data_IF_594790159610
#
_entry.id   IF_594790159610
#
_cell.length_a   1.000
_cell.length_b   1.000
_cell.length_c   1.000
_cell.angle_alpha   90.00
_cell.angle_beta   90.00
_cell.angle_gamma   90.00
#
_symmetry.space_group_name_H-M   'P 1'
#
loop_
_entity.id
_entity.type
_entity.pdbx_description
1 polymer ?
#
# COMPACT_ATOMS: atom_id res chain seq x y z
N UNK A 1 -34.67 25.92 2.99
CA UNK A 1 -33.07 26.40 2.43
C UNK A 1 -32.23 25.85 3.50
N UNK A 2 -31.76 24.78 3.23
CA UNK A 2 -30.68 23.91 4.25
C UNK A 2 -29.56 24.22 3.95
N UNK A 3 -28.54 24.86 5.04
CA UNK A 3 -27.33 25.18 4.53
C UNK A 3 -26.84 23.92 4.63
N UNK A 4 -25.91 23.13 3.94
CA UNK A 4 -25.08 22.17 3.82
C UNK A 4 -23.62 22.44 4.80
N UNK A 5 -23.93 22.25 5.39
CA UNK A 5 -22.74 22.61 6.55
C UNK A 5 -21.47 21.28 5.85
N UNK A 6 -20.34 21.91 5.08
CA UNK A 6 -19.26 20.80 4.34
C UNK A 6 -18.48 20.95 5.88
N UNK A 7 -18.22 19.47 6.23
CA UNK A 7 -17.47 19.58 7.46
C UNK A 7 -16.17 19.27 6.90
N UNK A 8 -14.83 20.12 7.09
CA UNK A 8 -14.18 20.14 6.37
C UNK A 8 -13.33 19.26 7.59
N UNK A 9 -12.94 18.21 7.15
CA UNK A 9 -12.03 17.67 8.33
C UNK A 9 -10.98 17.78 8.09
N UNK A 10 -9.83 18.29 8.94
CA UNK A 10 -8.15 18.30 9.03
C UNK A 10 -7.90 19.32 8.18
N UNK A 11 -8.08 20.24 7.29
CA UNK A 11 -7.44 21.05 6.42
C UNK A 11 -6.93 22.49 6.98
N UNK A 12 -6.11 22.66 6.95
CA UNK A 12 -5.38 23.89 7.13
C UNK A 12 -5.13 24.75 6.40
N UNK A 13 -5.61 25.89 6.09
CA UNK A 13 -5.70 26.86 4.83
C UNK A 13 -4.01 27.33 4.60
N UNK A 14 -3.67 27.11 3.11
CA UNK A 14 -2.52 27.70 2.75
C UNK A 14 -2.82 29.02 2.19
N UNK A 15 -1.16 29.85 2.04
CA UNK A 15 -1.39 31.17 1.29
C UNK A 15 -2.27 31.41 0.26
N UNK A 16 -2.72 30.12 -0.37
CA UNK A 16 -3.23 30.18 -1.74
C UNK A 16 -4.86 30.12 -1.69
N UNK A 17 -5.58 29.85 -0.33
CA UNK A 17 -6.93 29.82 -0.02
C UNK A 17 -7.14 28.06 -0.25
N UNK A 18 -6.44 27.14 -0.71
CA UNK A 18 -7.00 26.10 -0.96
C UNK A 18 -5.94 25.13 0.06
N UNK A 19 -6.97 24.30 0.70
CA UNK A 19 -6.75 23.34 2.22
C UNK A 19 -5.52 22.40 1.66
N UNK A 20 -4.46 22.70 2.91
CA UNK A 20 -3.65 21.65 2.85
C UNK A 20 -3.89 19.99 2.61
N UNK A 21 -2.77 19.46 2.11
CA UNK A 21 -2.66 17.91 2.67
C UNK A 21 -2.15 17.57 3.23
N UNK A 22 -3.22 17.05 4.46
CA UNK A 22 -3.09 16.05 5.64
C UNK A 22 -2.15 14.90 5.76
N UNK A 23 -1.09 14.41 6.42
CA UNK A 23 -0.87 13.39 6.81
C UNK A 23 -1.79 12.42 7.43
N UNK A 24 -2.87 12.47 7.56
CA UNK A 24 -4.15 11.90 8.05
C UNK A 24 -4.87 11.65 7.15
N UNK A 25 -5.12 12.30 5.64
CA UNK A 25 -5.93 12.33 4.63
C UNK A 25 -5.96 10.92 3.94
N UNK A 26 -7.10 10.71 3.71
CA UNK A 26 -7.50 9.16 2.89
C UNK A 26 -8.16 9.51 1.83
N UNK A 27 -8.24 8.48 0.67
CA UNK A 27 -8.68 8.42 -0.30
C UNK A 27 -8.52 8.47 -1.20
N UNK A 28 -8.41 7.97 -2.51
CA UNK A 28 -7.85 7.71 -3.70
C UNK A 28 -7.62 8.83 -4.35
N UNK A 29 -6.46 9.04 -5.25
CA UNK A 29 -5.70 9.84 -5.97
C UNK A 29 -5.95 10.10 -7.14
N UNK A 30 -6.80 11.01 -7.93
CA UNK A 30 -7.23 10.87 -9.45
C UNK A 30 -6.17 10.10 -10.01
N UNK A 31 -6.81 9.96 -11.00
CA UNK A 31 -5.92 8.56 -12.36
C UNK A 31 -5.75 7.08 -11.93
N UNK A 32 -6.15 7.01 -10.61
CA UNK A 32 -6.36 5.59 -9.63
C UNK A 32 -7.86 5.01 -11.10
N UNK A 33 -7.32 3.58 -11.27
CA UNK A 33 -8.39 3.07 -11.85
C UNK A 33 -9.30 2.00 -10.72
N UNK A 34 -10.94 2.20 -10.89
CA UNK A 34 -11.37 0.89 -9.75
C UNK A 34 -12.15 0.21 -10.97
N UNK A 35 -12.38 -0.65 -10.25
CA UNK A 35 -12.95 -2.04 -11.51
C UNK A 35 -14.70 -1.47 -11.40
N UNK A 36 -15.24 -1.14 -12.00
CA UNK A 36 -16.87 -1.14 -12.02
C UNK A 36 -17.55 -1.93 -13.22
N UNK A 37 -18.67 -1.89 -13.59
CA UNK A 37 -19.89 -3.23 -14.14
C UNK A 37 -19.36 -2.75 -16.01
N UNK A 38 -18.72 -1.33 -15.63
CA UNK A 38 -18.63 -1.03 -17.50
C UNK A 38 -17.07 -1.31 -17.86
N UNK A 39 -16.45 -2.04 -16.65
CA UNK A 39 -15.06 -2.18 -16.52
C UNK A 39 -14.19 -1.39 -16.00
N UNK A 40 -12.36 -1.34 -16.49
CA UNK A 40 -11.44 -0.35 -15.76
C UNK A 40 -12.36 1.09 -15.57
N UNK A 41 -12.27 2.15 -14.69
CA UNK A 41 -12.10 3.83 -15.02
C UNK A 41 -11.72 4.25 -13.91
N UNK A 42 -11.57 6.05 -14.16
CA UNK A 42 -11.02 6.76 -13.59
C UNK A 42 -11.93 6.86 -12.24
N UNK A 43 -10.85 7.01 -11.22
CA UNK A 43 -11.89 7.44 -9.99
C UNK A 43 -12.17 8.58 -9.98
N UNK A 44 -11.78 9.50 -10.69
CA UNK A 44 -12.32 11.12 -10.78
C UNK A 44 -13.81 11.19 -11.93
N UNK A 45 -13.76 10.06 -12.31
CA UNK A 45 -15.35 9.86 -13.51
C UNK A 45 -15.92 9.21 -12.93
N UNK A 46 -16.23 8.50 -11.71
CA UNK A 46 -17.44 7.51 -10.63
C UNK A 46 -18.23 8.62 -10.46
N UNK A 47 -19.41 8.11 -10.39
CA UNK A 47 -20.50 9.40 -9.56
C UNK A 47 -21.43 8.39 -8.91
N UNK A 48 -22.12 8.86 -8.23
CA UNK A 48 -23.00 8.31 -7.12
C UNK A 48 -24.06 7.81 -7.94
N UNK A 49 -24.49 6.39 -7.59
CA UNK A 49 -25.35 5.14 -7.91
C UNK A 49 -24.38 4.35 -8.67
N UNK A 50 -23.25 4.38 -9.82
CA UNK A 50 -22.51 3.49 -9.84
C UNK A 50 -22.14 2.46 -9.09
N UNK A 51 -21.73 1.28 -9.37
CA UNK A 51 -21.04 -0.01 -8.83
C UNK A 51 -19.82 -0.10 -9.18
N UNK A 52 -19.30 -0.16 -7.93
CA UNK A 52 -17.89 -0.82 -8.19
C UNK A 52 -17.62 -2.07 -7.50
N UNK A 53 -16.51 -3.18 -7.91
CA UNK A 53 -16.47 -3.87 -7.64
C UNK A 53 -15.71 -4.10 -6.58
N UNK A 54 -16.04 -4.59 -5.25
CA UNK A 54 -15.14 -5.08 -3.94
C UNK A 54 -14.50 -6.57 -3.66
N UNK A 55 -14.32 -6.15 -2.58
CA UNK A 55 -13.32 -7.62 -2.24
C UNK A 55 -14.14 -9.07 -1.69
N UNK A 56 -15.00 -8.13 -0.97
CA UNK A 56 -15.70 -9.23 -0.52
C UNK A 56 -17.69 -8.99 -0.34
N UNK A 57 -17.27 -7.96 -0.79
CA UNK A 57 -19.44 -7.37 -1.45
C UNK A 57 -19.92 -7.39 -3.11
N UNK A 58 -18.55 -7.97 -4.02
CA UNK A 58 -18.95 -8.02 -5.02
C UNK A 58 -18.97 -6.67 -5.65
N UNK A 59 -19.79 -6.32 -6.13
CA UNK A 59 -20.54 -5.08 -6.85
C UNK A 59 -21.43 -4.53 -5.73
N UNK A 60 -21.00 -3.34 -5.23
CA UNK A 60 -21.61 -2.33 -4.65
C UNK A 60 -21.70 -0.97 -5.13
N UNK A 61 -22.93 -0.22 -4.33
CA UNK A 61 -22.77 1.07 -4.54
C UNK A 61 -22.57 2.24 -4.24
N UNK A 62 -21.92 2.74 -5.02
CA UNK A 62 -21.41 4.11 -4.80
C UNK A 62 -22.67 5.17 -4.01
N UNK A 63 -22.89 4.93 -2.65
CA UNK A 63 -23.56 6.18 -2.36
C UNK A 63 -23.24 7.71 -2.36
N UNK A 64 -22.20 7.97 -2.16
CA UNK A 64 -22.07 9.14 -1.94
C UNK A 64 -20.32 9.34 -2.80
N UNK A 65 -20.29 10.62 -2.70
CA UNK A 65 -18.44 11.18 -3.59
C UNK A 65 -17.95 12.05 -2.96
N UNK A 66 -16.84 12.24 -1.78
CA UNK A 66 -16.25 13.76 -1.70
C UNK A 66 -15.49 14.08 -2.34
N UNK A 67 -15.04 14.88 -2.92
CA UNK A 67 -13.92 15.43 -3.95
C UNK A 67 -13.30 16.79 -2.99
N UNK A 68 -11.84 16.59 -2.94
CA UNK A 68 -10.76 17.17 -2.49
C UNK A 68 -9.91 18.07 -2.99
N UNK A 69 -9.56 19.03 -4.00
CA UNK A 69 -7.90 19.59 -4.40
C UNK A 69 -7.56 20.15 -2.97
N UNK A 70 -6.32 19.50 -2.57
CA UNK A 70 -5.47 19.78 -1.91
C UNK A 70 -3.88 20.51 -2.19
N UNK A 71 -3.41 21.16 -1.81
CA UNK A 71 -2.31 21.66 -1.84
C UNK A 71 -1.10 20.42 -1.09
N UNK A 72 -0.18 20.28 -1.99
CA UNK A 72 1.07 19.61 -0.71
C UNK A 72 1.72 20.54 -0.24
N UNK A 73 1.91 20.25 1.16
CA UNK A 73 2.83 21.26 1.33
C UNK A 73 4.42 20.07 1.77
N UNK A 74 5.25 21.90 0.99
CA UNK A 74 6.56 21.61 0.35
C UNK A 74 7.16 20.98 1.20
N UNK A 75 6.87 21.03 2.48
CA UNK A 75 8.27 21.20 3.60
C UNK A 75 7.88 19.73 4.61
N UNK A 76 6.93 19.27 4.60
CA UNK A 76 6.09 17.98 5.34
C UNK A 76 6.03 16.91 4.27
N UNK A 77 7.29 16.32 4.78
CA UNK A 77 7.98 15.37 3.57
C UNK A 77 6.50 13.51 3.82
N UNK A 78 5.95 13.68 5.08
CA UNK A 78 5.15 12.88 5.45
C UNK A 78 4.24 12.91 4.93
N UNK A 79 3.53 14.29 4.45
CA UNK A 79 2.30 14.35 4.06
C UNK A 79 2.26 14.19 2.15
N UNK A 80 3.33 13.73 1.62
CA UNK A 80 3.41 13.87 0.26
C UNK A 80 2.80 12.16 -0.38
N UNK A 81 2.38 12.43 -1.40
CA UNK A 81 1.80 10.96 -2.14
C UNK A 81 2.79 10.14 -2.12
N UNK A 82 2.46 8.92 -1.89
CA UNK A 82 3.51 7.65 -1.86
C UNK A 82 3.48 7.24 -3.72
N UNK A 83 4.45 6.87 -4.49
CA UNK A 83 4.90 6.84 -5.64
C UNK A 83 4.56 4.95 -5.31
N UNK A 84 3.75 4.54 -6.34
CA UNK A 84 4.02 2.72 -6.16
C UNK A 84 4.25 2.44 -8.14
N UNK A 85 5.21 1.94 -7.96
CA UNK A 85 5.92 1.13 -9.73
C UNK A 85 4.95 0.01 -9.76
N UNK A 86 4.62 -0.29 -11.21
CA UNK A 86 3.33 -0.92 -11.48
C UNK A 86 4.24 -2.76 -11.01
N UNK A 87 3.31 -3.57 -10.74
CA UNK A 87 3.61 -4.59 -9.81
C UNK A 87 3.91 -4.75 -8.52
N UNK A 88 4.35 -3.18 -8.08
CA UNK A 88 4.79 -3.43 -6.14
C UNK A 88 3.50 -3.65 -5.63
N UNK A 89 2.25 -3.55 -5.59
CA UNK A 89 1.11 -3.80 -5.15
C UNK A 89 -0.01 -4.54 -5.67
N UNK A 90 0.75 -5.37 -6.89
CA UNK A 90 -0.26 -6.32 -7.50
C UNK A 90 -1.08 -5.15 -8.58
N UNK A 91 -0.74 -4.14 -8.74
CA UNK A 91 -1.18 -2.98 -9.83
C UNK A 91 -0.41 -3.14 -11.09
N UNK A 92 -1.33 -2.67 -12.27
CA UNK A 92 -0.88 -2.92 -13.55
C UNK A 92 -0.19 -1.62 -13.52
N UNK A 93 -0.64 -0.19 -13.56
CA UNK A 93 0.07 0.74 -13.72
C UNK A 93 0.69 1.49 -12.76
N UNK A 94 1.29 2.01 -13.10
CA UNK A 94 2.18 3.03 -11.69
C UNK A 94 0.98 3.67 -11.36
N UNK A 95 1.12 4.17 -9.78
CA UNK A 95 0.11 4.73 -9.21
C UNK A 95 0.71 5.70 -8.34
N UNK A 96 -0.43 7.05 -8.20
CA UNK A 96 -0.18 7.62 -6.26
C UNK A 96 -0.75 7.24 -5.42
N UNK A 97 -0.80 6.85 -4.39
CA UNK A 97 -1.30 6.58 -3.12
C UNK A 97 -1.04 7.61 -1.88
N UNK A 98 -2.30 7.89 -1.01
CA UNK A 98 -1.75 8.81 0.21
C UNK A 98 -1.34 7.60 1.53
N UNK A 99 -0.45 8.64 1.94
CA UNK A 99 0.37 8.41 2.99
C UNK A 99 -0.57 7.06 3.89
N UNK A 100 -1.38 7.54 4.68
CA UNK A 100 -2.60 7.29 5.25
C UNK A 100 -3.85 6.37 5.18
N UNK A 101 -3.39 6.29 3.65
CA UNK A 101 -4.69 5.26 3.01
C UNK A 101 -4.52 3.67 3.24
N UNK A 102 -5.64 3.37 3.66
CA UNK A 102 -5.11 1.96 4.44
C UNK A 102 -5.78 0.88 2.97
N UNK A 103 -4.44 -0.11 3.21
CA UNK A 103 -3.88 -0.82 1.58
C UNK A 103 -4.11 -2.52 2.41
N UNK A 104 -5.11 -3.16 1.70
CA UNK A 104 -5.00 -4.56 1.69
C UNK A 104 -4.00 -5.48 1.45
N UNK A 105 -3.08 -5.96 2.11
CA UNK A 105 -1.94 -6.81 1.69
C UNK A 105 -2.34 -8.31 2.29
N UNK A 106 -1.96 -9.66 0.86
CA UNK A 106 -2.06 -10.67 1.52
C UNK A 106 -0.68 -11.33 1.36
N UNK A 107 -0.17 -12.12 2.70
CA UNK A 107 0.99 -12.75 2.75
C UNK A 107 0.76 -13.79 3.69
N UNK A 108 1.80 -15.04 3.78
CA UNK A 108 1.99 -15.85 4.54
C UNK A 108 2.62 -15.01 6.23
N UNK A 109 3.14 -13.95 6.10
CA UNK A 109 3.61 -13.12 7.43
C UNK A 109 2.36 -12.78 7.91
N UNK A 110 1.71 -12.11 7.49
CA UNK A 110 -0.16 -11.90 7.96
C UNK A 110 -0.83 -12.96 8.57
N UNK A 111 -0.74 -13.44 7.67
CA UNK A 111 -1.83 -15.00 8.27
C UNK A 111 -0.71 -15.82 9.88
N UNK A 112 0.84 -15.75 9.93
CA UNK A 112 1.20 -15.96 10.71
C UNK A 112 0.72 -14.43 12.35
N UNK A 113 1.37 -13.72 11.49
CA UNK A 113 0.49 -12.47 12.55
C UNK A 113 -0.63 -12.65 13.23
N UNK A 114 -1.48 -12.28 12.34
CA UNK A 114 -2.87 -12.06 12.88
C UNK A 114 -4.03 -13.11 12.79
N UNK A 115 -3.64 -14.60 11.91
CA UNK A 115 -4.05 -15.90 11.90
C UNK A 115 -5.10 -15.63 10.84
N UNK A 116 -4.96 -14.27 9.99
CA UNK A 116 -5.65 -14.02 8.89
C UNK A 116 -4.83 -13.71 7.84
N UNK A 117 -4.39 -14.37 6.50
CA UNK A 117 -3.05 -13.99 5.29
C UNK A 117 -4.05 -12.90 4.63
N UNK A 118 -4.62 -11.84 5.48
CA UNK A 118 -4.97 -10.99 4.41
C UNK A 118 -4.84 -9.81 6.01
N UNK A 119 -4.34 -8.64 5.61
CA UNK A 119 -4.14 -7.60 6.82
C UNK A 119 -4.07 -5.99 6.07
N UNK A 120 -4.81 -5.12 6.70
CA UNK A 120 -5.12 -3.59 6.57
C UNK A 120 -3.49 -3.05 7.04
N UNK A 121 -3.02 -2.11 6.26
CA UNK A 121 -1.64 -1.34 7.09
C UNK A 121 -1.67 -0.32 6.43
N UNK A 122 -1.50 1.05 6.47
CA UNK A 122 -1.31 2.52 6.67
C UNK A 122 -0.16 2.41 5.45
N UNK A 123 -0.45 2.91 4.00
CA UNK A 123 0.19 2.67 3.05
C UNK A 123 1.92 3.53 3.41
N UNK A 124 2.09 4.35 4.42
CA UNK A 124 3.25 4.95 4.88
C UNK A 124 4.11 3.73 5.00
N UNK A 125 3.65 2.57 5.34
CA UNK A 125 4.58 1.76 6.23
C UNK A 125 5.57 0.89 5.21
N UNK A 126 4.76 0.74 3.77
CA UNK A 126 5.27 0.25 2.76
C UNK A 126 6.53 1.24 1.98
N UNK A 127 6.81 2.18 2.84
CA UNK A 127 7.95 2.98 2.18
C UNK A 127 9.16 2.43 1.84
N UNK A 128 9.60 2.06 0.82
CA UNK A 128 10.85 1.03 0.31
C UNK A 128 10.60 0.05 -0.19
N UNK A 129 9.36 -0.58 0.05
CA UNK A 129 9.29 -1.86 0.07
C UNK A 129 8.76 -1.86 -1.98
N UNK A 130 9.66 -2.70 -2.77
CA UNK A 130 9.19 -2.98 -4.06
C UNK A 130 9.42 -1.25 -5.17
N UNK A 131 10.22 -0.60 -4.59
CA UNK A 131 10.46 0.57 -4.96
C UNK A 131 9.62 1.76 -4.61
N UNK A 132 8.57 1.69 -3.72
CA UNK A 132 7.90 3.07 -3.05
C UNK A 132 8.26 3.78 -2.52
N UNK A 133 8.46 4.90 -2.82
CA UNK A 133 8.81 5.98 -1.93
C UNK A 133 7.84 7.09 -2.21
N UNK A 134 8.19 8.42 -1.39
CA UNK A 134 7.56 9.80 -1.57
C UNK A 134 7.50 10.06 -2.61
N UNK A 135 6.48 10.50 -3.27
CA UNK A 135 6.65 11.39 -4.45
C UNK A 135 6.00 13.08 -4.32
N UNK A 136 7.32 13.86 -4.59
CA UNK A 136 6.96 15.21 -4.17
C UNK A 136 5.85 15.76 -5.57
N UNK A 137 4.62 16.41 -4.89
CA UNK A 137 3.93 16.74 -5.98
C UNK A 137 3.73 17.75 -6.26
N UNK A 138 4.10 18.65 -7.38
CA UNK A 138 3.94 19.81 -8.48
C UNK A 138 3.48 21.02 -7.66
N UNK A 139 2.35 20.95 -6.85
CA UNK A 139 1.28 22.11 -6.98
C UNK A 139 -0.18 21.26 -6.54
N UNK A 140 -1.18 21.08 -6.94
CA UNK A 140 -1.98 19.96 -5.99
C UNK A 140 -2.72 18.56 -6.38
N UNK A 141 -2.99 17.93 -5.49
CA UNK A 141 -3.61 16.29 -5.72
C UNK A 141 -4.52 16.56 -5.36
N UNK A 142 -5.53 15.61 -6.67
CA UNK A 142 -7.30 15.57 -6.11
C UNK A 142 -7.16 14.64 -5.79
N UNK A 143 -8.15 14.56 -5.00
CA UNK A 143 -8.49 13.15 -4.24
C UNK A 143 -9.86 12.91 -3.73
N UNK A 144 -10.32 11.95 -4.60
CA UNK A 144 -12.26 11.56 -4.41
C UNK A 144 -11.70 10.24 -3.39
N UNK A 145 -13.08 10.41 -2.13
CA UNK A 145 -13.57 9.52 -1.89
C UNK A 145 -14.88 8.60 -2.10
N UNK A 146 -14.89 7.59 -2.02
CA UNK A 146 -16.05 6.54 -2.69
C UNK A 146 -16.63 6.21 -1.45
N UNK A 147 -17.49 6.03 -0.92
CA UNK A 147 -18.82 6.14 -0.03
C UNK A 147 -19.67 4.99 -0.47
N UNK A 148 -19.50 3.75 0.29
CA UNK A 148 -20.50 2.56 0.50
C UNK A 148 -21.57 2.42 1.41
N UNK A 149 -22.56 2.07 1.48
CA UNK A 149 -23.45 1.56 2.49
C UNK A 149 -22.82 0.71 4.32
N UNK A 150 -21.64 0.52 3.75
CA UNK A 150 -20.53 0.15 4.69
C UNK A 150 -19.11 0.44 4.28
N UNK A 151 -18.31 0.05 4.70
CA UNK A 151 -16.94 -0.38 4.85
C UNK A 151 -17.00 -1.09 3.63
N UNK A 152 -16.01 -0.61 2.55
CA UNK A 152 -15.67 -1.84 1.38
C UNK A 152 -13.94 -1.72 1.05
N UNK A 153 -13.24 -2.84 0.63
CA UNK A 153 -12.07 -2.91 0.00
C UNK A 153 -12.32 -2.76 -1.64
N UNK A 154 -11.90 -1.87 -2.43
CA UNK A 154 -11.75 -1.69 -3.72
C UNK A 154 -10.61 -2.13 -4.51
N UNK A 155 -10.60 -3.01 -5.86
CA UNK A 155 -10.08 -2.92 -6.46
C UNK A 155 -9.74 -1.82 -7.07
N UNK A 156 -8.35 -1.66 -7.30
CA UNK A 156 -7.54 -0.49 -7.41
C UNK A 156 -6.39 -1.12 -8.42
N UNK A 157 -6.06 -0.14 -9.77
CA UNK A 157 -5.15 -0.44 -10.71
C UNK A 157 -5.21 -1.71 -11.03
N UNK A 158 -5.88 -3.21 -11.03
CA UNK A 158 -6.03 -4.00 -11.32
C UNK A 158 -5.90 -4.91 -9.80
N UNK A 159 -5.03 -5.34 -9.07
CA UNK A 159 -4.68 -5.94 -7.72
C UNK A 159 -4.26 -5.02 -6.73
N UNK A 160 -4.26 -3.42 -6.76
CA UNK A 160 -4.56 -2.87 -5.26
C UNK A 160 -5.35 -3.13 -4.64
N UNK A 161 -5.61 -3.08 -3.16
CA UNK A 161 -7.14 -3.70 -2.61
C UNK A 161 -6.82 -1.93 -1.58
N UNK A 162 -7.62 -1.59 -1.64
CA UNK A 162 -7.69 0.12 -1.12
C UNK A 162 -9.03 0.21 0.13
N UNK A 163 -8.82 0.29 0.91
CA UNK A 163 -10.20 0.72 2.60
C UNK A 163 -11.04 1.79 1.69
N UNK A 164 -11.89 1.69 1.55
CA UNK A 164 -13.42 2.96 1.22
C UNK A 164 -14.12 3.57 2.64
N UNK A 165 -13.84 3.57 3.31
CA UNK A 165 -15.04 3.95 4.40
C UNK A 165 -16.40 4.29 3.79
N UNK A 166 -16.87 4.02 5.06
CA UNK A 166 -18.65 4.04 4.48
C UNK A 166 -19.19 5.49 5.62
N UNK A 167 -20.19 5.95 4.49
CA UNK A 167 -20.77 7.37 5.07
C UNK A 167 -20.83 7.19 6.63
N UNK A 168 -21.20 6.53 7.07
CA UNK A 168 -22.04 6.69 8.63
C UNK A 168 -20.58 6.67 9.27
N UNK A 169 -19.65 5.92 8.88
CA UNK A 169 -18.29 6.42 9.70
C UNK A 169 -17.69 7.70 9.86
N UNK A 170 -17.91 8.27 8.95
CA UNK A 170 -17.41 9.75 8.88
C UNK A 170 -17.61 10.61 9.80
N UNK A 171 -18.97 10.34 10.34
CA UNK A 171 -20.23 10.79 11.51
C UNK A 171 -20.10 10.26 12.55
N UNK A 172 -19.53 9.10 13.31
CA UNK A 172 -19.13 8.59 14.15
C UNK A 172 -17.04 8.40 14.46
N UNK A 173 -17.28 8.70 16.01
CA UNK A 173 -15.60 8.75 16.00
C UNK A 173 -15.18 7.27 16.43
N UNK A 174 -16.02 6.62 16.18
CA UNK A 174 -16.02 4.87 16.56
C UNK A 174 -15.82 4.22 15.79
N UNK A 175 -14.38 4.12 15.23
CA UNK A 175 -14.21 3.27 13.81
C UNK A 175 -14.83 2.04 13.64
N UNK A 176 -15.41 1.63 12.38
CA UNK A 176 -15.55 0.49 12.00
C UNK A 176 -15.51 -0.66 12.61
N UNK A 177 -16.18 -1.77 12.69
CA UNK A 177 -16.08 -2.98 13.45
C UNK A 177 -16.05 -3.79 12.16
N UNK A 178 -16.03 -3.24 10.96
CA UNK A 178 -16.05 -4.36 9.96
C UNK A 178 -14.46 -4.27 9.34
N UNK A 179 -13.61 -3.70 9.47
CA UNK A 179 -12.29 -3.87 9.04
C UNK A 179 -11.04 -3.65 10.10
N UNK A 180 -10.26 -4.48 11.08
CA UNK A 180 -9.15 -3.53 12.04
C UNK A 180 -7.85 -3.46 10.68
N UNK A 181 -7.46 -2.35 10.92
CA UNK A 181 -6.12 -1.25 10.37
C UNK A 181 -5.04 -2.08 11.30
N UNK A 182 -3.75 -2.64 10.99
CA UNK A 182 -2.95 -2.62 12.00
C UNK A 182 -1.85 -1.34 12.38
N UNK A 183 -1.92 -1.52 13.60
CA UNK A 183 -1.23 -0.25 14.40
C UNK A 183 0.09 0.14 13.96
N UNK A 184 0.69 1.04 13.42
CA UNK A 184 2.13 1.14 12.81
C UNK A 184 2.91 0.46 13.09
N UNK A 185 3.43 0.01 13.90
CA UNK A 185 4.44 -0.85 14.76
C UNK A 185 4.09 -2.02 14.07
N UNK A 186 3.17 -2.69 13.77
CA UNK A 186 2.87 -3.88 13.95
C UNK A 186 2.83 -4.17 11.82
N UNK A 187 2.46 -2.90 11.54
CA UNK A 187 2.06 -2.58 10.36
C UNK A 187 3.63 -2.58 9.71
N UNK A 188 4.58 -2.18 10.50
CA UNK A 188 5.95 -1.83 9.84
C UNK A 188 6.54 -3.23 10.17
N UNK A 189 6.64 -4.33 10.92
CA UNK A 189 6.89 -5.10 11.45
C UNK A 189 6.42 -6.28 10.34
N UNK A 190 5.15 -6.08 9.90
CA UNK A 190 4.58 -6.87 8.98
C UNK A 190 5.55 -6.98 7.62
N UNK A 191 5.72 -5.65 6.87
CA UNK A 191 6.41 -4.98 5.95
C UNK A 191 7.75 -5.82 5.99
N UNK A 192 8.72 -5.58 7.24
CA UNK A 192 9.70 -5.91 7.22
C UNK A 192 9.67 -7.79 6.51
N UNK A 193 9.16 -8.54 7.38
CA UNK A 193 8.50 -9.69 6.86
C UNK A 193 8.41 -9.90 5.26
N UNK A 194 7.69 -9.18 4.66
CA UNK A 194 7.74 -8.88 3.08
C UNK A 194 8.30 -8.86 2.57
N UNK A 195 9.44 -7.76 2.88
CA UNK A 195 10.59 -7.31 2.26
C UNK A 195 11.80 -8.79 2.28
N UNK A 196 11.87 -9.16 3.41
CA UNK A 196 12.84 -10.62 3.64
C UNK A 196 12.04 -11.50 2.80
N UNK A 197 11.27 -11.82 3.46
CA UNK A 197 10.86 -12.69 1.72
C UNK A 197 10.89 -12.73 0.43
N UNK A 198 11.05 -11.30 0.01
CA UNK A 198 11.18 -10.81 -1.69
C UNK A 198 12.72 -11.07 -1.76
N UNK A 199 13.60 -10.79 -0.73
CA UNK A 199 14.94 -10.92 -1.03
C UNK A 199 15.49 -12.22 -1.08
N UNK A 200 14.83 -13.19 -0.05
CA UNK A 200 14.92 -14.69 -0.19
C UNK A 200 14.52 -15.25 -1.34
N UNK A 201 13.59 -14.42 -2.39
CA UNK A 201 12.88 -15.07 -3.30
C UNK A 201 13.65 -14.75 -4.67
N UNK A 202 14.44 -13.76 -4.85
CA UNK A 202 15.36 -13.04 -5.72
C UNK A 202 16.95 -13.40 -5.57
N UNK A 203 17.62 -14.09 -4.18
CA UNK A 203 18.65 -14.87 -3.92
C UNK A 203 18.47 -16.43 -4.80
N UNK A 204 17.65 -17.12 -4.53
CA UNK A 204 16.60 -18.40 -5.25
C UNK A 204 16.80 -18.38 -6.62
N UNK A 205 16.47 -16.90 -7.23
CA UNK A 205 16.32 -17.26 -8.69
C UNK A 205 17.31 -16.34 -9.31
N UNK A 206 18.11 -15.56 -8.00
CA UNK A 206 19.79 -14.89 -9.09
C UNK A 206 20.76 -16.72 -9.84
N UNK A 207 21.50 -16.53 -10.90
CA UNK A 207 21.92 -17.55 -11.38
C UNK A 207 23.30 -18.03 -10.14
N UNK A 208 24.02 -16.45 -10.06
CA UNK A 208 25.02 -16.00 -9.61
C UNK A 208 25.23 -16.30 -7.91
N UNK A 209 23.79 -16.80 -7.28
CA UNK A 209 23.61 -17.22 -5.87
C UNK A 209 23.86 -19.02 -6.27
N UNK A 210 23.27 -19.60 -7.08
CA UNK A 210 23.43 -20.98 -7.32
C UNK A 210 24.83 -21.55 -7.54
N UNK A 211 25.79 -19.77 -8.38
CA UNK A 211 26.88 -20.83 -8.78
C UNK A 211 27.98 -20.66 -7.12
N UNK A 212 27.09 -19.57 -6.25
CA UNK A 212 28.33 -19.51 -4.86
C UNK A 212 28.03 -20.91 -3.89
N UNK A 213 26.86 -21.26 -4.00
CA UNK A 213 26.38 -22.16 -3.29
C UNK A 213 27.59 -23.75 -3.96
N UNK A 214 27.52 -23.43 -4.97
CA UNK A 214 28.18 -24.86 -5.53
C UNK A 214 29.95 -24.79 -5.40
N UNK A 215 30.50 -23.92 -5.09
CA UNK A 215 31.87 -23.28 -4.60
C UNK A 215 32.35 -23.23 -3.49
N UNK A 216 31.34 -23.32 -2.60
CA UNK A 216 31.28 -23.57 -0.94
C UNK A 216 31.50 -24.95 -0.59
N UNK A 217 30.96 -26.11 -1.26
CA UNK A 217 31.56 -27.24 -1.00
C UNK A 217 32.93 -27.92 -1.57
N UNK A 218 33.29 -27.41 -1.88
CA UNK A 218 35.06 -27.91 -2.58
C UNK A 218 36.32 -27.33 -1.95
N UNK A 219 36.70 -26.90 -0.51
CA UNK A 219 37.69 -26.77 0.32
C UNK A 219 38.17 -27.66 1.24
N UNK A 220 37.97 -28.94 1.49
CA UNK A 220 38.19 -29.64 2.64
C UNK A 220 38.41 -31.43 2.19
N UNK A 221 39.83 -31.33 1.43
CA UNK A 221 39.93 -32.98 0.77
C UNK A 221 41.38 -32.78 0.39
N UNK A 222 42.13 -31.89 1.53
CA UNK A 222 44.00 -32.17 0.98
C UNK A 222 44.48 -32.92 2.42
N UNK A 223 44.04 -33.96 3.07
CA UNK A 223 44.56 -34.64 4.03
C UNK A 223 45.97 -34.56 4.04
N UNK A 224 47.30 -33.98 4.78
CA UNK A 224 48.89 -34.26 4.76
C UNK A 224 49.01 -35.37 4.95
N UNK A 225 49.82 -35.96 3.79
CA UNK A 225 50.37 -36.95 3.46
C UNK A 225 51.95 -36.24 4.05
N UNK A 226 52.39 -36.81 5.46
CA UNK A 226 53.77 -36.69 5.99
C UNK A 226 54.60 -38.14 5.62
N UNK A 227 55.31 -38.13 4.67
CA UNK A 227 56.25 -39.05 4.84
C UNK A 227 57.59 -39.69 5.79
N UNK A 228 57.74 -40.32 6.15
CA UNK A 228 58.91 -40.65 6.42
C UNK A 228 59.59 -40.88 6.43
N UNK A 229 60.74 -39.98 7.14
CA UNK A 229 61.87 -39.79 7.23
C UNK A 229 63.27 -41.15 7.20
N UNK A 230 63.90 -41.51 6.06
CA UNK A 230 64.63 -43.09 6.64
C UNK A 230 66.35 -42.38 7.17
N UNK A 231 66.31 -42.65 8.20
CA UNK A 231 67.92 -42.50 8.92
C UNK A 231 68.56 -43.96 8.57
N UNK A 232 69.42 -43.85 7.46
CA UNK A 232 70.90 -44.54 7.26
C UNK A 232 71.85 -44.41 7.82
N UNK A 233 72.66 -44.80 8.79
CA UNK A 233 73.65 -44.89 9.45
C UNK A 233 74.98 -44.98 8.64
#
# INVERSE_FOLDING_TARGET
>A
MFARKDAIWGATHGETGLPKLDARTTGLVAGINVATTAGWAKVETITEGQQVLTFDGGLQTVVAITRHVLMADTNEVASWPLFVPSGALGNRDDMNILPHQSIMVESDAADALTGDPFALIPAATLVGYRGITYFRPSDWVEIIQLHFAKDEIVFANVGALFLCHSQEDLMSDMGSDAYEVLVMDAAEDLVDCLMYQDDALRDRTCPTAAAKQRRGVSRDSYGANSAPILSMA
#
